data_IF_313082979523
#
_entry.id   IF_313082979523
#
_cell.length_a   1.000
_cell.length_b   1.000
_cell.length_c   1.000
_cell.angle_alpha   90.00
_cell.angle_beta   90.00
_cell.angle_gamma   90.00
#
_symmetry.space_group_name_H-M   'P 1'
#
loop_
_entity.id
_entity.type
_entity.pdbx_description
1 polymer ?
#
# COMPACT_ATOMS: atom_id res chain seq x y z
N UNK A 1 -18.78 -0.34 -0.93
CA UNK A 1 -19.13 1.03 -1.42
C UNK A 1 -17.83 1.87 -2.36
N UNK A 2 -18.85 2.01 -3.35
CA UNK A 2 -17.41 2.99 -4.49
C UNK A 2 -17.26 4.52 -4.22
N UNK A 3 -17.54 5.02 -3.16
CA UNK A 3 -17.41 6.10 -2.88
C UNK A 3 -16.84 6.66 -2.00
N UNK A 4 -15.95 5.06 -0.93
CA UNK A 4 -14.90 5.29 0.19
C UNK A 4 -13.83 5.77 -0.87
N UNK A 5 -12.92 6.72 0.49
CA UNK A 5 -11.70 7.15 -0.21
C UNK A 5 -10.57 6.34 0.36
N UNK A 6 -9.58 6.22 -1.18
CA UNK A 6 -8.80 5.22 -1.23
C UNK A 6 -7.15 5.70 -1.51
N UNK A 7 -6.46 5.45 -0.91
CA UNK A 7 -4.68 5.94 -1.13
C UNK A 7 -4.60 4.66 -0.94
N UNK A 8 -3.74 4.93 -2.55
CA UNK A 8 -2.44 3.52 -3.15
C UNK A 8 -1.03 4.49 -2.61
N UNK A 9 -0.29 4.31 -1.71
CA UNK A 9 1.08 4.97 -1.77
C UNK A 9 2.50 4.24 -2.39
N UNK A 10 2.99 5.37 -2.67
CA UNK A 10 4.52 4.46 -3.77
C UNK A 10 4.08 3.50 -5.12
N UNK A 11 3.18 4.04 -5.59
CA UNK A 11 2.12 3.66 -6.72
C UNK A 11 2.68 3.23 -7.95
N UNK A 12 4.15 3.51 -8.09
CA UNK A 12 5.13 3.24 -9.22
C UNK A 12 3.85 3.36 -10.35
N UNK A 13 4.05 2.57 -11.06
CA UNK A 13 2.88 2.47 -12.33
C UNK A 13 2.17 2.71 -12.15
N UNK A 14 1.37 2.46 -10.92
CA UNK A 14 -0.52 2.83 -10.68
C UNK A 14 -1.42 1.93 -11.24
N UNK A 15 -1.01 0.97 -11.70
CA UNK A 15 -1.93 0.17 -12.04
C UNK A 15 -2.97 -0.50 -11.14
N UNK A 16 -2.79 -0.30 -9.85
CA UNK A 16 -4.04 -0.74 -9.03
C UNK A 16 -5.21 0.31 -8.81
N UNK A 17 -4.46 1.48 -8.94
CA UNK A 17 -5.45 2.59 -8.74
C UNK A 17 -6.17 3.17 -10.62
N UNK A 18 -5.53 2.82 -11.59
CA UNK A 18 -6.16 2.70 -12.44
C UNK A 18 -7.11 1.40 -12.19
N UNK A 19 -6.97 0.30 -12.11
CA UNK A 19 -8.36 -0.73 -11.86
C UNK A 19 -8.90 -0.49 -11.68
N UNK A 20 -9.27 0.05 -9.69
CA UNK A 20 -9.91 1.18 -9.28
C UNK A 20 -10.97 2.11 -9.63
N UNK A 21 -10.49 3.16 -10.48
CA UNK A 21 -10.92 4.14 -11.42
C UNK A 21 -12.33 3.26 -12.37
N UNK A 22 -11.33 2.37 -13.23
CA UNK A 22 -12.22 1.73 -14.49
C UNK A 22 -13.47 0.95 -13.86
N UNK A 23 -13.03 0.57 -12.37
CA UNK A 23 -14.29 -0.02 -11.95
C UNK A 23 -15.29 1.24 -11.13
N UNK A 24 -15.06 2.28 -11.41
CA UNK A 24 -16.04 3.16 -10.78
C UNK A 24 -16.14 3.73 -9.42
N UNK A 25 -14.51 3.56 -9.00
CA UNK A 25 -14.65 3.82 -7.76
C UNK A 25 -13.88 5.40 -7.91
N UNK A 26 -14.66 6.38 -7.31
CA UNK A 26 -14.23 8.04 -7.79
C UNK A 26 -13.34 8.82 -6.43
N UNK A 27 -12.83 8.15 -5.55
CA UNK A 27 -12.07 8.81 -4.76
C UNK A 27 -10.54 7.80 -4.40
N UNK A 28 -10.15 7.89 -5.41
CA UNK A 28 -8.95 7.29 -5.51
C UNK A 28 -7.75 7.85 -5.71
N UNK A 29 -6.65 8.07 -4.02
CA UNK A 29 -5.52 9.10 -4.25
C UNK A 29 -4.42 7.80 -4.33
N UNK A 30 -2.99 8.79 -5.50
CA UNK A 30 -2.06 8.25 -5.67
C UNK A 30 -1.17 9.26 -5.04
N UNK A 31 -0.03 8.46 -4.57
CA UNK A 31 0.97 9.01 -3.64
C UNK A 31 2.48 8.94 -4.19
N UNK A 32 2.89 9.22 -4.34
CA UNK A 32 4.18 8.72 -4.82
C UNK A 32 5.32 9.82 -4.48
N UNK A 33 6.81 10.06 -3.95
CA UNK A 33 7.55 10.73 -3.71
C UNK A 33 8.27 11.37 -5.03
N UNK A 34 8.41 10.78 -6.34
CA UNK A 34 8.87 11.06 -7.66
C UNK A 34 7.31 11.41 -8.27
N UNK A 35 7.80 12.47 -9.20
CA UNK A 35 6.76 13.53 -10.21
C UNK A 35 7.43 12.05 -11.72
N UNK A 36 7.89 11.02 -11.74
CA UNK A 36 7.72 10.23 -12.85
C UNK A 36 6.66 9.35 -12.56
N UNK A 37 6.24 8.47 -12.19
CA UNK A 37 5.07 7.85 -11.37
C UNK A 37 3.76 8.48 -12.00
N UNK A 38 3.63 9.86 -11.29
CA UNK A 38 2.40 10.87 -11.38
C UNK A 38 1.96 11.39 -12.73
N UNK A 39 3.42 11.57 -13.45
CA UNK A 39 3.17 11.73 -14.94
C UNK A 39 3.00 10.63 -15.72
N UNK A 40 3.57 9.16 -15.43
CA UNK A 40 3.13 8.39 -16.67
C UNK A 40 1.47 7.80 -16.25
N UNK A 41 1.05 8.10 -15.01
CA UNK A 41 -0.75 7.56 -14.69
C UNK A 41 -1.20 8.76 -15.53
N UNK A 42 -0.99 10.20 -15.08
CA UNK A 42 -1.55 11.13 -16.40
C UNK A 42 -1.72 10.54 -17.68
N UNK A 43 -0.56 10.80 -18.04
CA UNK A 43 -0.38 10.20 -19.63
C UNK A 43 -1.33 9.15 -20.35
N UNK A 44 -1.32 7.49 -19.33
CA UNK A 44 -1.90 6.68 -19.37
C UNK A 44 -3.57 6.50 -19.19
N UNK A 45 -3.95 7.22 -18.36
CA UNK A 45 -5.04 7.41 -17.44
C UNK A 45 -5.67 9.06 -17.61
N UNK A 46 -5.72 10.04 -18.71
CA UNK A 46 -5.52 11.46 -18.92
C UNK A 46 -7.20 11.66 -18.20
N UNK A 47 -8.17 10.80 -17.25
CA UNK A 47 -9.21 10.82 -17.00
C UNK A 47 -9.20 10.69 -15.84
N UNK A 48 -7.81 10.56 -15.25
CA UNK A 48 -7.65 10.18 -13.91
C UNK A 48 -7.59 11.92 -13.07
N UNK A 49 -8.26 12.37 -12.00
CA UNK A 49 -8.27 13.88 -11.55
C UNK A 49 -7.03 14.12 -10.79
N UNK A 50 -6.64 15.01 -11.31
CA UNK A 50 -5.58 15.35 -11.01
C UNK A 50 -5.07 16.20 -9.54
N UNK A 51 -5.69 16.47 -9.00
CA UNK A 51 -6.41 16.23 -7.70
C UNK A 51 -6.23 15.28 -6.88
N UNK A 52 -6.29 14.45 -7.18
CA UNK A 52 -6.00 12.71 -6.83
C UNK A 52 -4.76 11.98 -7.04
N UNK A 53 -3.84 13.06 -7.89
CA UNK A 53 -2.66 12.45 -8.37
C UNK A 53 -1.08 13.51 -7.52
N UNK A 54 -0.51 13.20 -6.26
CA UNK A 54 -0.39 13.69 -5.46
C UNK A 54 1.57 13.23 -5.62
N UNK A 55 2.06 14.18 -5.62
CA UNK A 55 3.88 14.27 -5.50
C UNK A 55 4.25 14.33 -4.09
N UNK A 56 4.25 13.60 -3.39
CA UNK A 56 5.17 14.20 -1.96
C UNK A 56 5.56 13.09 -0.96
N UNK A 57 5.79 13.32 -0.10
CA UNK A 57 6.20 12.10 1.09
C UNK A 57 5.77 11.65 2.27
N UNK A 58 5.44 10.10 1.85
CA UNK A 58 4.40 9.50 2.17
C UNK A 58 4.32 9.20 3.86
N UNK A 59 5.69 9.31 4.29
CA UNK A 59 5.80 9.99 5.99
C UNK A 59 5.16 11.68 6.40
N UNK A 60 5.19 12.34 5.75
CA UNK A 60 4.50 14.25 5.53
C UNK A 60 3.67 13.95 5.64
N UNK A 61 2.39 12.88 4.64
CA UNK A 61 1.28 13.04 4.16
C UNK A 61 0.13 12.97 5.47
N UNK A 62 -0.83 13.74 5.51
CA UNK A 62 -1.56 14.22 7.15
C UNK A 62 -3.33 13.80 7.02
N UNK A 63 -3.89 13.42 5.02
CA UNK A 63 -5.02 13.00 4.72
C UNK A 63 -5.60 11.83 5.35
N UNK A 64 -6.43 11.55 5.54
CA UNK A 64 -7.16 9.87 5.85
C UNK A 64 -8.26 9.71 4.95
N UNK A 65 -8.38 8.34 4.97
CA UNK A 65 -8.20 7.56 4.43
C UNK A 65 -9.77 6.32 5.03
N UNK A 66 -10.76 5.48 3.75
CA UNK A 66 -11.29 4.62 4.67
C UNK A 66 -10.45 3.02 3.81
N UNK A 67 -9.50 3.07 3.12
CA UNK A 67 -8.81 2.10 2.96
C UNK A 67 -7.50 2.57 2.08
N UNK A 68 -6.27 1.74 2.81
CA UNK A 68 -4.59 1.79 1.84
C UNK A 68 -4.52 0.52 1.43
N UNK A 69 -4.61 0.68 -0.26
CA UNK A 69 -3.82 -0.93 -1.17
C UNK A 69 -2.12 -0.73 -0.56
N UNK A 70 -1.80 -1.56 -0.26
CA UNK A 70 -0.32 -2.01 -0.45
C UNK A 70 0.06 -2.72 -1.19
N UNK A 71 1.07 -2.22 -2.15
CA UNK A 71 1.48 -3.13 -3.14
C UNK A 71 2.87 -2.91 -3.08
N UNK A 72 3.73 -3.34 -2.82
CA UNK A 72 5.36 -3.50 -3.23
C UNK A 72 5.86 -2.29 -3.15
N UNK A 73 5.37 -1.15 -1.86
CA UNK A 73 5.74 -0.03 -1.17
C UNK A 73 6.25 -0.62 0.19
N UNK A 74 6.00 -0.84 1.10
CA UNK A 74 6.45 -1.70 2.48
C UNK A 74 8.28 -2.16 1.74
N UNK A 75 7.98 -3.12 0.79
CA UNK A 75 9.16 -4.27 0.00
C UNK A 75 9.89 -3.16 -0.71
N UNK A 76 10.07 -1.76 -0.87
CA UNK A 76 10.93 -1.17 -1.24
C UNK A 76 11.53 -0.14 -0.20
N UNK A 77 10.82 0.36 0.84
CA UNK A 77 11.66 0.95 1.74
C UNK A 77 12.90 0.46 2.68
N UNK A 78 13.70 1.22 3.23
CA UNK A 78 14.63 1.20 3.91
C UNK A 78 13.80 0.24 5.46
N UNK A 79 14.86 -0.72 5.82
CA UNK A 79 14.41 -1.60 6.97
C UNK A 79 14.43 -0.54 8.02
N UNK A 80 14.92 0.48 8.27
CA UNK A 80 15.03 1.38 9.82
C UNK A 80 13.78 2.25 9.79
N UNK A 81 12.76 2.22 8.53
CA UNK A 81 11.52 2.90 8.40
C UNK A 81 10.40 1.87 8.52
N UNK A 82 10.55 0.78 8.77
CA UNK A 82 9.15 -0.01 8.85
C UNK A 82 8.14 0.41 10.17
N UNK A 83 8.94 0.08 11.01
CA UNK A 83 8.24 1.21 12.31
C UNK A 83 7.06 2.36 12.06
N UNK A 84 8.42 3.12 11.20
CA UNK A 84 7.76 4.32 11.31
C UNK A 84 6.87 4.22 9.88
N UNK A 85 6.71 3.45 9.16
CA UNK A 85 5.75 2.88 8.05
C UNK A 85 4.35 1.99 8.77
N UNK A 86 4.54 1.27 9.54
CA UNK A 86 3.07 1.11 10.35
C UNK A 86 2.42 2.17 10.84
N UNK A 87 3.34 2.87 11.93
CA UNK A 87 2.43 3.88 12.39
C UNK A 87 1.97 4.73 11.37
N UNK A 88 2.67 5.39 10.45
CA UNK A 88 2.25 6.56 9.21
C UNK A 88 0.98 5.94 8.58
N UNK A 89 0.99 4.44 7.83
CA UNK A 89 -0.22 3.83 7.59
C UNK A 89 -1.41 3.95 8.86
N UNK A 90 -1.05 3.55 10.29
CA UNK A 90 -2.22 4.06 11.00
C UNK A 90 -2.73 5.16 10.87
N UNK A 91 -1.69 6.47 11.44
CA UNK A 91 -2.26 7.60 11.20
C UNK A 91 -3.11 8.33 9.89
N UNK A 92 -2.99 7.16 8.90
CA UNK A 92 -3.73 7.78 7.76
C UNK A 92 -4.88 7.21 7.47
N UNK A 93 -5.92 6.04 8.56
CA UNK A 93 -6.49 5.53 8.67
C UNK A 93 -7.55 6.52 9.13
N UNK A 94 -8.80 6.01 9.09
CA UNK A 94 -10.24 6.51 9.86
C UNK A 94 -10.36 5.47 10.46
N UNK A 95 -11.09 5.32 12.01
CA UNK A 95 -11.54 4.53 12.87
C UNK A 95 -11.96 3.91 12.24
N UNK A 96 -11.72 2.37 12.06
CA UNK A 96 -12.60 1.35 11.21
C UNK A 96 -12.02 1.13 9.93
N UNK A 97 -11.38 1.64 9.03
CA UNK A 97 -10.91 1.80 8.18
C UNK A 97 -9.47 0.66 8.01
N UNK A 98 -9.19 0.48 6.79
CA UNK A 98 -8.36 -0.70 6.60
C UNK A 98 -7.32 -0.47 5.91
N UNK A 99 -5.82 -1.05 6.35
CA UNK A 99 -5.25 -1.02 4.95
C UNK A 99 -4.94 -2.82 4.55
N UNK A 100 -4.77 -3.14 3.21
CA UNK A 100 -5.14 -4.26 2.76
C UNK A 100 -3.83 -4.15 1.65
N UNK A 101 -3.35 -5.83 1.38
CA UNK A 101 -2.23 -5.65 0.49
C UNK A 101 -1.79 -6.87 0.31
N UNK A 102 -0.51 -6.85 -0.03
CA UNK A 102 0.61 -7.80 -0.29
C UNK A 102 1.89 -7.64 0.57
N UNK A 103 2.63 -8.83 1.13
CA UNK A 103 3.90 -8.16 1.73
C UNK A 103 4.67 -9.62 1.15
N UNK A 104 5.93 -9.61 1.20
CA UNK A 104 6.99 -10.65 0.77
C UNK A 104 7.38 -11.45 2.27
N UNK A 105 7.76 -12.92 2.07
CA UNK A 105 8.15 -13.30 3.20
C UNK A 105 9.35 -13.82 2.21
N UNK A 106 10.07 -13.91 1.42
CA UNK A 106 10.86 -14.48 0.48
C UNK A 106 11.32 -13.18 -0.42
N UNK A 107 12.83 -12.70 -0.63
CA UNK A 107 13.90 -13.54 0.19
C UNK A 107 14.25 -12.61 1.14
N UNK A 108 14.55 -13.20 2.84
CA UNK A 108 14.98 -12.93 3.58
C UNK A 108 16.37 -12.35 4.09
N UNK A 109 16.93 -12.40 3.37
CA UNK A 109 18.59 -12.11 3.67
C UNK A 109 19.04 -10.98 2.28
N UNK A 110 18.17 -10.87 1.68
CA UNK A 110 18.31 -9.24 0.57
C UNK A 110 19.25 -8.25 1.82
N UNK A 111 19.78 -8.01 1.01
CA UNK A 111 20.70 -6.51 1.44
C UNK A 111 20.08 -5.17 0.50
N UNK A 112 19.28 -5.71 -0.44
CA UNK A 112 18.82 -4.63 -1.35
C UNK A 112 17.30 -4.45 -1.91
N UNK A 113 16.35 -4.06 -2.11
CA UNK A 113 15.06 -4.33 -2.42
C UNK A 113 14.73 -5.29 -3.31
N UNK A 114 13.68 -6.65 -3.20
CA UNK A 114 12.29 -6.12 -2.35
C UNK A 114 13.10 -7.05 -0.75
N UNK A 115 12.40 -5.90 0.17
CA UNK A 115 12.59 -6.45 1.79
C UNK A 115 11.63 -7.27 2.02
N UNK A 116 12.12 -8.44 2.63
CA UNK A 116 11.03 -9.44 2.75
C UNK A 116 10.96 -9.44 4.97
N UNK A 117 9.81 -9.66 5.28
CA UNK A 117 10.26 -10.31 6.51
C UNK A 117 9.45 -11.47 6.91
N UNK A 118 9.66 -12.74 8.09
CA UNK A 118 9.00 -13.52 8.43
C UNK A 118 7.52 -13.34 9.02
N UNK A 119 6.79 -13.89 9.11
CA UNK A 119 4.79 -13.75 8.97
C UNK A 119 4.45 -13.31 10.47
N UNK A 120 5.80 -13.80 11.58
CA UNK A 120 5.78 -13.43 12.57
C UNK A 120 6.46 -11.96 13.24
N UNK A 121 7.27 -11.60 12.55
CA UNK A 121 7.87 -9.58 12.46
C UNK A 121 7.34 -9.04 11.72
N UNK A 122 6.12 -9.72 10.67
CA UNK A 122 4.53 -8.50 10.39
C UNK A 122 3.98 -8.62 11.68
N UNK A 123 3.54 -9.61 12.29
CA UNK A 123 3.15 -9.70 13.44
C UNK A 123 3.40 -8.69 14.92
N UNK A 124 4.62 -8.85 14.54
CA UNK A 124 5.09 -7.90 15.92
C UNK A 124 5.30 -6.54 15.61
N UNK A 125 5.34 -6.24 14.21
CA UNK A 125 5.29 -5.12 13.44
C UNK A 125 3.91 -4.54 13.34
N UNK A 126 2.62 -5.25 13.44
CA UNK A 126 1.69 -4.65 13.46
C UNK A 126 0.55 -4.90 14.15
N UNK A 127 0.97 -5.50 14.99
CA UNK A 127 -0.16 -5.66 16.25
C UNK A 127 -0.35 -4.38 16.94
N UNK A 128 0.69 -3.69 17.11
CA UNK A 128 0.95 -2.29 18.25
C UNK A 128 -0.15 -1.46 17.43
N UNK A 129 -0.33 -0.92 16.30
CA UNK A 129 -1.17 -0.73 15.62
C UNK A 129 -2.59 -0.20 15.25
N UNK A 130 -2.59 -1.80 14.93
CA UNK A 130 -3.65 -2.64 13.92
C UNK A 130 -4.47 -4.11 14.95
N UNK A 131 -5.53 -4.07 14.02
CA UNK A 131 -6.39 -5.58 14.51
C UNK A 131 -6.14 -6.48 13.18
N UNK A 132 -5.28 -7.35 13.32
CA UNK A 132 -4.84 -8.05 12.43
C UNK A 132 -6.11 -9.01 11.87
N UNK A 133 -7.16 -8.81 10.88
CA UNK A 133 -8.20 -9.43 10.59
C UNK A 133 -7.76 -10.56 9.16
N UNK A 134 -6.60 -10.34 8.47
CA UNK A 134 -5.97 -11.81 7.76
C UNK A 134 -4.70 -11.45 7.39
N UNK A 135 -3.98 -11.93 7.74
CA UNK A 135 -2.27 -12.46 7.26
C UNK A 135 -2.26 -13.80 6.99
N UNK A 136 -2.49 -14.17 5.55
CA UNK A 136 -2.20 -15.50 5.54
C UNK A 136 -2.05 -15.79 3.53
N UNK A 137 -1.02 -16.97 3.57
CA UNK A 137 -0.55 -16.91 2.18
C UNK A 137 -1.86 -16.28 0.96
N UNK A 138 -0.93 -15.73 0.32
CA UNK A 138 -1.42 -14.99 -0.99
C UNK A 138 -1.64 -16.31 -2.01
N UNK A 139 -2.90 -16.41 -2.49
CA UNK A 139 -3.54 -17.99 -3.21
C UNK A 139 -3.78 -17.25 -4.65
N UNK A 140 -3.36 -15.86 -5.10
CA UNK A 140 -3.58 -15.50 -6.46
C UNK A 140 -2.55 -14.77 -6.79
N UNK A 141 -1.20 -14.80 -6.65
CA UNK A 141 0.12 -14.30 -6.59
C UNK A 141 0.49 -14.67 -8.18
N UNK A 142 0.66 -13.53 -8.96
CA UNK A 142 1.25 -13.78 -9.97
C UNK A 142 2.63 -14.40 -10.30
N UNK A 143 2.39 -15.70 -11.16
CA UNK A 143 3.56 -16.92 -11.29
C UNK A 143 4.94 -16.65 -10.56
N UNK A 144 5.54 -15.59 -10.70
CA UNK A 144 6.70 -15.37 -10.41
C UNK A 144 7.37 -14.96 -8.87
N UNK A 145 5.81 -14.65 -8.01
CA UNK A 145 5.28 -14.31 -6.64
C UNK A 145 4.45 -15.32 -5.60
N UNK A 146 4.34 -16.30 -6.29
CA UNK A 146 4.06 -17.43 -5.87
C UNK A 146 4.43 -18.25 -4.82
N UNK A 147 3.70 -18.07 -3.76
CA UNK A 147 4.72 -18.95 -2.53
C UNK A 147 5.65 -17.65 -1.56
N UNK A 148 6.00 -16.50 -1.93
CA UNK A 148 6.86 -15.65 -1.50
C UNK A 148 5.78 -14.43 -0.94
N UNK A 149 4.29 -14.28 -1.12
CA UNK A 149 3.87 -12.93 -1.03
C UNK A 149 2.25 -13.64 0.28
N UNK A 150 2.72 -12.75 1.68
CA UNK A 150 1.10 -13.19 2.37
C UNK A 150 0.43 -11.93 2.15
N UNK A 151 -1.28 -12.02 2.01
CA UNK A 151 -2.29 -10.93 1.69
C UNK A 151 -2.37 -10.92 3.11
N UNK A 152 -2.86 -9.78 3.47
CA UNK A 152 -3.27 -8.83 4.50
C UNK A 152 -4.19 -8.18 4.28
N UNK A 153 -5.09 -8.16 5.47
CA UNK A 153 -5.64 -6.99 6.28
C UNK A 153 -5.94 -6.55 7.49
N UNK A 154 -5.43 -5.64 7.99
CA UNK A 154 -4.74 -4.71 9.09
C UNK A 154 -5.97 -3.77 8.75
N UNK A 155 -6.92 -3.68 10.17
CA UNK A 155 -7.99 -2.77 10.50
C UNK A 155 -7.55 -2.01 11.74
N UNK A 156 -7.30 -0.40 11.43
CA UNK A 156 -7.55 0.59 12.52
C UNK A 156 -8.74 0.40 13.51
N UNK A 157 -8.04 0.37 14.89
CA UNK A 157 -9.15 0.21 16.05
C UNK A 157 -9.97 1.74 16.00
#
# INVERSE_FOLDING_TARGET
DKNIKILVPGAGNGHEAEYLLKNGFKNVFVLDISDAPIENIKKRVPAFPSDQLITGDFFKHEETYDLILEQTFFCALDRSLQKKYAAQMQSLLKTGGRLAGVLFIDPLDNTIPPFALPKQDYIHLFQPYFKIRTLEPCYNSIKPRQGRELFMILEKP
#
